data_IF_558679889238
#
_entry.id   IF_558679889238
#
_cell.length_a   1.000
_cell.length_b   1.000
_cell.length_c   1.000
_cell.angle_alpha   90.00
_cell.angle_beta   90.00
_cell.angle_gamma   90.00
#
_symmetry.space_group_name_H-M   'P 1'
#
loop_
_entity.id
_entity.type
_entity.pdbx_description
1 polymer ?
#
# COMPACT_ATOMS: atom_id res chain seq x y z
N UNK A 1 -8.33 -34.22 -7.34
CA UNK A 1 -7.86 -33.33 -6.03
C UNK A 1 -7.58 -31.93 -6.90
N UNK A 2 -7.74 -30.61 -7.04
CA UNK A 2 -7.00 -30.02 -8.14
C UNK A 2 -6.34 -29.18 -7.43
N UNK A 3 -5.02 -29.66 -8.07
CA UNK A 3 -3.84 -29.17 -7.87
C UNK A 3 -4.03 -27.60 -7.49
N UNK A 4 -3.36 -27.27 -6.08
CA UNK A 4 -3.06 -25.42 -5.93
C UNK A 4 -1.67 -25.31 -6.57
N UNK A 5 -1.60 -24.19 -7.83
CA UNK A 5 -0.68 -23.93 -8.58
C UNK A 5 -0.71 -21.96 -9.22
N UNK A 6 0.39 -21.93 -9.16
CA UNK A 6 0.43 -20.67 -9.49
C UNK A 6 0.30 -20.65 -10.84
N UNK A 7 -0.27 -20.05 -12.23
CA UNK A 7 -0.46 -19.83 -13.33
C UNK A 7 1.02 -18.93 -14.06
N UNK A 8 0.90 -18.24 -13.00
CA UNK A 8 2.27 -17.56 -13.25
C UNK A 8 3.09 -16.57 -12.46
N UNK A 9 4.27 -16.53 -12.40
CA UNK A 9 4.89 -16.01 -11.41
C UNK A 9 4.21 -15.00 -10.73
N UNK A 10 3.98 -14.40 -9.78
CA UNK A 10 3.46 -13.20 -9.21
C UNK A 10 4.47 -11.90 -9.88
N UNK A 11 3.72 -11.06 -10.19
CA UNK A 11 4.31 -9.86 -10.54
C UNK A 11 3.87 -8.45 -9.44
N UNK A 12 4.73 -7.47 -8.99
CA UNK A 12 4.78 -6.52 -8.38
C UNK A 12 4.81 -5.48 -9.26
N UNK A 13 4.01 -4.17 -9.31
CA UNK A 13 4.15 -3.07 -10.19
C UNK A 13 3.72 -1.69 -9.12
N UNK A 14 4.44 -0.56 -9.47
CA UNK A 14 4.24 1.03 -9.11
C UNK A 14 2.36 0.86 -9.20
N UNK A 15 1.93 1.60 -8.24
CA UNK A 15 0.51 1.75 -8.50
C UNK A 15 0.22 2.84 -9.12
N UNK A 16 0.51 4.19 -8.86
CA UNK A 16 0.54 5.11 -9.82
C UNK A 16 1.52 6.45 -9.27
N UNK A 17 1.89 7.14 -9.96
CA UNK A 17 2.60 8.71 -9.33
C UNK A 17 2.14 9.02 -8.48
N UNK A 18 0.78 9.13 -7.95
CA UNK A 18 0.05 10.39 -7.54
C UNK A 18 -0.31 9.47 -5.68
N UNK A 19 0.30 7.91 -5.98
CA UNK A 19 0.16 7.16 -4.53
C UNK A 19 1.35 6.22 -4.87
N UNK A 20 3.11 7.04 -4.29
CA UNK A 20 4.05 6.39 -4.79
C UNK A 20 4.02 4.91 -3.78
N UNK A 21 3.31 5.35 -2.68
CA UNK A 21 3.65 4.56 -1.64
C UNK A 21 2.73 3.01 -1.10
N UNK A 22 2.28 2.68 -2.76
CA UNK A 22 1.69 1.72 -3.04
C UNK A 22 1.97 1.03 -4.24
N UNK A 23 1.45 -0.18 -4.15
CA UNK A 23 1.60 -1.37 -5.60
C UNK A 23 0.72 -2.00 -6.14
N UNK A 24 0.86 -2.69 -7.00
CA UNK A 24 -0.16 -3.71 -7.82
C UNK A 24 0.72 -4.81 -7.65
N UNK A 25 -0.41 -5.64 -6.74
CA UNK A 25 0.44 -7.00 -7.16
C UNK A 25 -0.89 -7.64 -7.74
N UNK A 26 -0.14 -8.58 -9.04
CA UNK A 26 -0.83 -9.67 -9.96
C UNK A 26 -0.56 -11.10 -9.82
N UNK A 27 -1.64 -12.07 -9.02
CA UNK A 27 -1.72 -12.73 -8.86
C UNK A 27 -2.15 -14.20 -9.84
N UNK A 28 -1.90 -14.70 -10.30
CA UNK A 28 -2.96 -15.91 -11.27
C UNK A 28 -2.47 -17.40 -10.57
N UNK A 29 -3.36 -17.95 -10.00
CA UNK A 29 -3.35 -19.19 -9.50
C UNK A 29 -4.74 -19.95 -9.97
N UNK A 30 -4.41 -21.21 -9.67
CA UNK A 30 -5.42 -22.60 -9.90
C UNK A 30 -5.69 -22.93 -9.01
N UNK A 31 -7.27 -22.96 -8.42
CA UNK A 31 -7.39 -23.53 -7.44
C UNK A 31 -7.56 -22.84 -6.05
N UNK A 32 -6.83 -21.78 -5.92
CA UNK A 32 -6.64 -20.55 -5.08
C UNK A 32 -7.86 -19.94 -4.40
N UNK A 33 -8.73 -20.08 -3.23
CA UNK A 33 -9.58 -19.01 -2.69
C UNK A 33 -9.16 -18.00 -1.92
N UNK A 34 -8.11 -17.96 -1.29
CA UNK A 34 -7.26 -16.92 -0.93
C UNK A 34 -5.77 -16.43 -0.90
N UNK A 35 -5.51 -15.57 -1.29
CA UNK A 35 -3.90 -15.02 -1.08
C UNK A 35 -4.00 -14.40 -0.04
N UNK A 36 -2.72 -14.92 0.52
CA UNK A 36 -1.77 -14.30 1.57
C UNK A 36 -0.73 -13.70 1.00
N UNK A 37 -0.38 -12.07 1.43
CA UNK A 37 0.81 -11.60 1.20
C UNK A 37 1.42 -11.09 2.85
N UNK A 38 2.76 -11.24 3.08
CA UNK A 38 3.56 -11.07 3.16
C UNK A 38 4.70 -10.32 3.27
N UNK A 39 4.40 -9.16 3.46
CA UNK A 39 5.69 -8.08 3.27
C UNK A 39 6.36 -7.75 4.49
N UNK A 40 8.27 -7.22 4.13
CA UNK A 40 8.97 -7.21 5.05
C UNK A 40 9.45 -5.98 4.18
N UNK A 41 9.99 -4.69 5.26
CA UNK A 41 10.76 -3.47 5.36
C UNK A 41 11.50 -3.04 6.04
N UNK A 42 12.20 -3.48 6.44
CA UNK A 42 13.33 -2.94 7.00
C UNK A 42 13.15 -4.09 8.19
N UNK A 43 12.55 -3.04 9.43
CA UNK A 43 12.36 -4.00 10.69
C UNK A 43 10.77 -3.89 10.48
N UNK A 44 9.93 -3.54 10.09
CA UNK A 44 8.89 -3.61 9.97
C UNK A 44 8.16 -5.06 9.28
N UNK A 45 7.32 -5.89 9.53
CA UNK A 45 6.74 -6.75 8.89
C UNK A 45 4.62 -6.72 9.22
N UNK A 46 4.05 -7.30 7.82
CA UNK A 46 2.86 -7.02 8.05
C UNK A 46 2.48 -7.91 7.09
N UNK A 47 1.22 -8.59 7.66
CA UNK A 47 0.43 -9.63 6.47
C UNK A 47 -0.96 -8.93 5.87
N UNK A 48 -1.23 -9.36 4.88
CA UNK A 48 -2.71 -8.97 4.13
C UNK A 48 -2.90 -10.49 3.59
N UNK A 49 -4.66 -10.42 3.96
CA UNK A 49 -5.14 -11.34 3.48
C UNK A 49 -6.46 -10.87 1.78
N UNK A 50 -5.97 -11.09 0.93
CA UNK A 50 -7.27 -11.48 0.03
C UNK A 50 -8.11 -12.38 -0.41
N UNK A 51 -9.05 -12.12 -0.87
CA UNK A 51 -9.76 -13.16 -1.53
C UNK A 51 -9.23 -13.50 -2.95
N UNK A 52 -9.21 -14.72 -3.64
CA UNK A 52 -8.56 -14.96 -4.65
C UNK A 52 -9.10 -14.49 -5.84
N UNK A 53 -8.75 -13.59 -6.69
CA UNK A 53 -9.41 -12.82 -7.75
C UNK A 53 -7.90 -12.89 -8.92
N UNK A 54 -8.90 -12.61 -10.03
CA UNK A 54 -8.01 -12.12 -11.39
C UNK A 54 -7.58 -10.49 -11.42
N UNK A 55 -8.57 -10.17 -10.56
CA UNK A 55 -8.04 -8.67 -10.29
C UNK A 55 -6.78 -8.15 -9.61
N UNK A 56 -5.77 -7.39 -10.33
CA UNK A 56 -4.64 -7.07 -9.44
C UNK A 56 -4.89 -6.40 -7.75
N UNK A 57 -4.43 -6.98 -6.70
CA UNK A 57 -4.42 -6.55 -5.40
C UNK A 57 -4.10 -4.59 -4.89
N UNK A 58 -4.34 -4.59 -4.66
CA UNK A 58 -3.75 -2.94 -4.04
C UNK A 58 -3.41 -3.27 -2.74
N UNK A 59 -1.64 -2.81 -2.88
CA UNK A 59 -0.64 -3.10 -1.90
C UNK A 59 -0.02 -2.00 -1.02
N UNK A 60 -0.61 -1.61 0.04
CA UNK A 60 -0.71 -0.22 1.18
C UNK A 60 0.49 -0.33 1.71
N UNK A 61 0.85 0.85 2.40
CA UNK A 61 1.69 0.73 3.59
C UNK A 61 3.18 0.86 3.52
N UNK A 62 3.66 0.80 1.94
CA UNK A 62 5.20 0.80 1.62
C UNK A 62 5.96 2.34 2.66
N UNK A 63 7.22 2.16 3.00
CA UNK A 63 8.05 2.81 3.02
C UNK A 63 8.86 3.48 2.21
N UNK A 64 8.80 4.79 1.71
CA UNK A 64 9.71 5.28 0.88
C UNK A 64 11.11 4.84 0.49
N UNK A 65 11.82 4.60 -0.18
CA UNK A 65 13.19 4.39 -0.29
C UNK A 65 13.27 2.99 0.07
N UNK A 66 13.04 2.60 0.71
CA UNK A 66 13.43 0.99 0.84
C UNK A 66 13.08 -0.02 0.30
N UNK A 67 13.86 -0.63 0.50
CA UNK A 67 13.33 -2.02 -0.31
C UNK A 67 12.66 -3.05 0.36
N UNK A 68 10.92 -3.47 -0.02
CA UNK A 68 10.34 -4.20 0.59
C UNK A 68 10.48 -5.89 -0.21
N UNK A 69 10.71 -7.06 0.75
CA UNK A 69 9.93 -7.96 0.16
C UNK A 69 8.24 -8.72 0.31
N UNK A 70 8.39 -9.29 -0.81
CA UNK A 70 6.86 -9.53 -0.38
C UNK A 70 6.78 -10.80 -1.07
N UNK A 71 6.33 -11.40 0.12
CA UNK A 71 6.48 -13.07 -0.19
C UNK A 71 4.57 -13.29 -0.75
N UNK A 72 4.26 -13.99 -1.82
CA UNK A 72 3.25 -14.37 -2.11
C UNK A 72 2.55 -15.76 -1.74
N UNK A 73 1.33 -16.49 -0.82
CA UNK A 73 1.14 -17.34 -0.65
C UNK A 73 -0.13 -17.55 -1.25
N UNK A 74 -0.37 -18.83 -1.69
CA UNK A 74 -1.87 -19.17 -2.32
C UNK A 74 -2.63 -20.14 -1.24
N UNK A 75 -3.79 -19.99 -0.82
CA UNK A 75 -4.48 -21.13 -0.06
C UNK A 75 -5.75 -21.77 -0.88
N UNK A 76 -5.42 -23.12 -0.98
CA UNK A 76 -6.66 -23.16 -1.49
C UNK A 76 -8.00 -24.59 -0.40
N UNK A 77 -8.49 -25.23 -1.02
CA UNK A 77 -9.20 -25.98 0.47
C UNK A 77 -8.86 -27.07 0.70
N UNK A 78 -9.19 -27.37 1.91
CA UNK A 78 -9.00 -28.33 2.70
C UNK A 78 -7.30 -27.92 3.33
N UNK A 79 -7.18 -26.45 3.53
CA UNK A 79 -5.69 -25.77 4.10
C UNK A 79 -4.35 -26.30 3.36
N UNK A 80 -4.02 -26.61 2.08
CA UNK A 80 -3.53 -27.11 1.39
C UNK A 80 -2.69 -25.70 0.69
N UNK A 81 -1.19 -25.25 0.61
CA UNK A 81 -0.77 -23.58 0.59
C UNK A 81 0.35 -24.00 -0.16
N UNK A 82 0.79 -22.98 -0.96
CA UNK A 82 1.58 -23.12 -2.28
C UNK A 82 2.33 -21.54 -1.97
N UNK A 83 3.70 -21.50 -2.01
CA UNK A 83 4.32 -20.12 -1.74
C UNK A 83 5.12 -19.71 -3.45
N UNK A 84 4.56 -18.58 -3.62
CA UNK A 84 5.70 -18.39 -4.55
C UNK A 84 6.99 -17.61 -4.29
N UNK A 85 7.57 -17.19 -5.72
CA UNK A 85 9.04 -16.76 -5.19
C UNK A 85 9.11 -15.53 -4.71
N UNK A 86 9.78 -15.33 -3.86
CA UNK A 86 9.69 -13.40 -3.03
C UNK A 86 10.23 -12.77 -4.15
N UNK A 87 9.34 -11.42 -4.37
CA UNK A 87 8.94 -10.34 -4.73
C UNK A 87 9.79 -8.67 -4.37
N UNK A 88 10.88 -8.36 -4.93
CA UNK A 88 10.99 -7.22 -4.21
C UNK A 88 10.40 -5.93 -5.08
N UNK A 89 10.43 -4.77 -4.13
CA UNK A 89 9.25 -3.78 -4.59
C UNK A 89 10.16 -2.39 -3.72
N UNK A 90 10.76 -1.79 -4.32
CA UNK A 90 11.17 -0.26 -3.93
C UNK A 90 10.09 1.10 -4.53
N UNK A 91 9.65 1.33 -3.36
CA UNK A 91 8.53 2.73 -3.23
C UNK A 91 9.58 4.05 -4.17
N UNK A 92 8.87 4.51 -5.10
CA UNK A 92 9.18 5.85 -5.63
C UNK A 92 9.23 6.66 -4.53
N UNK A 93 10.34 7.65 -4.42
CA UNK A 93 10.49 8.78 -3.56
C UNK A 93 9.43 9.38 -3.50
N UNK A 94 8.93 9.77 -2.39
CA UNK A 94 7.35 10.56 -2.21
C UNK A 94 7.74 12.13 -2.50
N UNK A 95 7.57 13.20 -3.54
CA UNK A 95 7.56 14.10 -3.79
C UNK A 95 7.99 14.94 -2.44
N UNK A 96 8.84 15.40 -2.30
CA UNK A 96 9.56 16.15 -1.75
C UNK A 96 9.00 17.61 -1.32
N UNK A 97 7.58 17.71 -2.38
CA UNK A 97 7.17 19.09 -1.85
C UNK A 97 5.96 19.18 -0.66
N UNK A 98 6.81 20.65 0.11
CA UNK A 98 6.06 21.04 1.30
C UNK A 98 4.26 21.56 1.29
N UNK A 99 4.21 21.44 0.11
CA UNK A 99 2.84 21.76 -0.03
C UNK A 99 2.37 20.18 -0.30
N UNK A 100 2.34 19.26 -0.45
CA UNK A 100 1.99 17.73 -0.85
C UNK A 100 2.59 16.53 0.77
N UNK A 101 3.24 17.36 1.26
CA UNK A 101 3.89 16.87 3.15
C UNK A 101 4.06 18.28 4.17
N UNK A 102 2.35 18.88 4.49
CA UNK A 102 2.48 20.05 5.18
C UNK A 102 3.57 19.35 7.06
N UNK A 103 4.34 20.30 6.85
CA UNK A 103 5.12 20.16 8.73
C UNK A 103 4.33 19.70 9.23
N UNK A 104 4.05 18.51 9.96
CA UNK A 104 3.09 18.01 11.38
C UNK A 104 3.97 18.38 12.61
N UNK A 105 3.66 19.48 13.36
CA UNK A 105 3.88 19.51 14.94
C UNK A 105 3.81 19.24 15.67
N UNK A 106 3.76 18.07 16.62
CA UNK A 106 3.17 17.42 17.70
C UNK A 106 3.59 18.28 18.55
N UNK A 107 1.99 19.02 19.18
CA UNK A 107 2.26 19.79 20.52
C UNK A 107 2.10 19.39 22.13
N UNK A 108 1.56 18.23 21.94
CA UNK A 108 1.39 17.59 22.63
C UNK A 108 1.08 15.97 22.25
N UNK A 109 1.56 14.74 23.15
CA UNK A 109 1.74 13.47 22.96
C UNK A 109 1.11 13.23 24.63
N UNK A 110 0.49 11.87 24.08
CA UNK A 110 0.11 11.45 25.54
C UNK A 110 0.54 9.44 24.94
N UNK A 111 1.67 8.83 24.81
CA UNK A 111 2.14 7.50 24.35
C UNK A 111 1.32 6.58 25.01
N UNK A 112 1.01 6.46 26.29
CA UNK A 112 0.43 5.82 27.33
C UNK A 112 -1.19 5.54 26.69
N UNK A 113 -1.79 6.84 26.32
CA UNK A 113 -3.45 6.48 25.67
C UNK A 113 -3.52 6.28 24.55
N UNK A 114 -2.13 6.49 23.29
CA UNK A 114 -2.33 5.85 21.96
C UNK A 114 -2.76 4.50 21.61
N UNK A 115 -3.73 4.09 21.94
CA UNK A 115 -4.00 2.62 21.63
C UNK A 115 -3.92 2.44 20.34
N UNK A 116 -2.89 1.58 19.59
CA UNK A 116 -3.03 1.01 18.22
C UNK A 116 -1.50 2.13 17.30
N UNK A 117 -1.22 1.20 16.23
CA UNK A 117 -0.32 1.39 15.64
C UNK A 117 -0.36 2.81 14.66
N UNK A 118 -1.69 3.33 14.02
CA UNK A 118 -2.20 4.15 12.93
C UNK A 118 -2.93 5.14 13.45
N UNK A 119 -2.52 6.74 13.22
CA UNK A 119 -3.01 7.62 13.51
C UNK A 119 -3.91 8.05 12.42
N UNK A 120 -5.27 8.36 11.99
CA UNK A 120 -5.62 8.81 10.72
C UNK A 120 -5.94 9.99 10.80
N UNK A 121 -4.97 11.21 10.10
CA UNK A 121 -5.40 12.57 10.16
C UNK A 121 -6.16 13.12 8.90
N UNK A 122 -7.15 13.67 9.34
CA UNK A 122 -7.46 14.49 7.74
C UNK A 122 -7.23 16.22 8.34
N UNK A 123 -6.13 16.18 7.36
CA UNK A 123 -5.21 17.63 7.29
C UNK A 123 -6.37 18.81 6.17
N UNK A 124 -6.67 19.25 6.78
CA UNK A 124 -7.51 20.41 5.61
C UNK A 124 -6.70 21.89 5.72
N UNK A 125 -6.23 22.27 4.67
CA UNK A 125 -5.41 23.43 4.29
C UNK A 125 -6.33 24.37 3.74
N UNK A 126 -6.33 25.16 4.32
CA UNK A 126 -7.28 26.50 3.63
C UNK A 126 -6.04 27.07 2.75
N UNK A 127 -6.42 27.07 1.73
CA UNK A 127 -5.29 27.34 0.45
C UNK A 127 -6.16 29.34 -0.08
N UNK A 128 -5.62 30.33 0.45
CA UNK A 128 -6.39 31.38 0.14
C UNK A 128 -6.51 32.03 -1.68
N UNK A 129 -7.31 32.33 -1.98
CA UNK A 129 -7.95 32.40 -3.48
C UNK A 129 -8.58 31.34 -3.59
N UNK A 130 -9.34 31.70 -5.02
CA UNK A 130 -10.29 31.07 -6.04
C UNK A 130 -9.40 29.26 -6.33
N UNK A 131 -10.31 28.28 -6.12
CA UNK A 131 -9.89 27.33 -6.64
C UNK A 131 -9.74 26.98 -8.21
N UNK A 132 -9.83 28.19 -9.02
CA UNK A 132 -9.54 28.29 -10.36
C UNK A 132 -8.11 28.76 -10.21
N UNK A 133 -7.97 29.33 -9.48
CA UNK A 133 -6.46 30.05 -9.23
C UNK A 133 -5.11 29.30 -8.90
N UNK A 134 -5.64 28.09 -8.28
CA UNK A 134 -4.46 26.93 -7.92
C UNK A 134 -4.15 26.48 -8.80
N UNK A 135 -2.55 26.09 -8.62
CA UNK A 135 -1.89 25.19 -9.35
C UNK A 135 -2.71 23.67 -9.35
N UNK A 136 -2.01 22.93 -10.46
CA UNK A 136 -2.40 21.53 -10.09
C UNK A 136 -2.03 21.09 -9.21
N UNK A 137 -0.81 21.49 -8.67
CA UNK A 137 -0.29 20.61 -7.03
C UNK A 137 -1.47 20.85 -6.36
N UNK A 138 -1.52 22.33 -6.08
CA UNK A 138 -2.55 22.73 -5.03
C UNK A 138 -4.04 22.42 -4.97
N UNK A 139 -4.18 22.09 -6.38
CA UNK A 139 -5.89 21.50 -6.40
C UNK A 139 -5.78 20.18 -6.21
N UNK A 140 -4.55 18.94 -6.46
CA UNK A 140 -4.25 17.78 -5.85
C UNK A 140 -4.75 17.88 -3.99
N UNK A 141 -4.24 18.86 -3.61
CA UNK A 141 -4.01 18.84 -1.86
C UNK A 141 -5.50 19.39 -1.74
N UNK A 142 -6.06 19.95 -2.78
CA UNK A 142 -7.86 20.38 -1.59
C UNK A 142 -8.44 19.11 -2.09
N UNK A 143 -8.58 18.25 -3.30
CA UNK A 143 -9.06 17.54 -3.63
C UNK A 143 -9.00 15.80 -3.39
N UNK A 144 -7.55 15.49 -2.84
CA UNK A 144 -7.19 14.20 -2.39
C UNK A 144 -7.46 13.71 -1.10
N UNK A 145 -7.99 14.74 -0.18
CA UNK A 145 -7.50 14.40 1.07
C UNK A 145 -9.56 14.99 1.60
N UNK A 146 -10.53 14.96 0.60
CA UNK A 146 -11.62 14.53 0.79
C UNK A 146 -12.39 12.88 0.85
N UNK A 147 -11.56 12.02 1.00
CA UNK A 147 -12.47 11.15 1.46
C UNK A 147 -12.48 10.53 2.86
#
# INVERSE_FOLDING_TARGET
>A
MADLSFLAAPAVSPAAAEVPLCAWLKVRAYGARRVRVRIAQGEAQWTLDFPASDSPLLLLGFLPDLTATITVQILGHGGVRTWGEPLHFTPVDAPANPLERPPIRLHHATPERMAGRFTFLSIRRRVHGRVGDLSPAQRRFTTSWGL
#
